data_IF_509779935317
#
_entry.id   IF_509779935317
#
_cell.length_a   1.000
_cell.length_b   1.000
_cell.length_c   1.000
_cell.angle_alpha   90.00
_cell.angle_beta   90.00
_cell.angle_gamma   90.00
#
_symmetry.space_group_name_H-M   'P 1'
#
loop_
_entity.id
_entity.type
_entity.pdbx_description
1 polymer ?
#
# COMPACT_ATOMS: atom_id res chain seq x y z
N UNK A 1 -12.74 -7.28 -8.25
CA UNK A 1 -12.34 -6.16 -7.69
C UNK A 1 -10.73 -5.70 -6.85
N UNK A 2 -10.45 -6.85 -5.87
CA UNK A 2 -8.73 -6.38 -5.13
C UNK A 2 -8.41 -6.47 -6.94
N UNK A 3 -8.08 -7.92 -7.67
CA UNK A 3 -7.27 -8.49 -8.32
C UNK A 3 -7.05 -6.50 -9.23
N UNK A 4 -7.76 -6.02 -10.05
CA UNK A 4 -7.68 -4.98 -11.09
C UNK A 4 -7.04 -3.89 -10.38
N UNK A 5 -7.56 -3.30 -8.42
CA UNK A 5 -7.21 -2.62 -8.05
C UNK A 5 -5.51 -2.69 -7.79
N UNK A 6 -5.11 -4.14 -7.53
CA UNK A 6 -3.66 -4.64 -7.51
C UNK A 6 -3.26 -4.19 -8.54
N UNK A 7 -3.66 -4.88 -9.72
CA UNK A 7 -3.10 -4.85 -11.03
C UNK A 7 -2.67 -3.20 -11.53
N UNK A 8 -3.46 -2.38 -11.34
CA UNK A 8 -2.91 -0.86 -11.49
C UNK A 8 -2.52 -0.36 -11.01
N UNK A 9 -2.00 -0.59 -9.58
CA UNK A 9 -1.36 -0.16 -8.43
C UNK A 9 0.30 -1.02 -9.33
N UNK A 10 -0.04 -2.14 -9.18
CA UNK A 10 1.45 -2.33 -9.90
C UNK A 10 2.07 -1.86 -11.14
N UNK A 11 1.23 -2.06 -11.61
CA UNK A 11 1.59 -0.63 -12.73
C UNK A 11 2.13 0.19 -12.45
N UNK A 12 1.94 0.57 -12.00
CA UNK A 12 2.16 2.20 -11.03
C UNK A 12 2.98 1.91 -10.20
N UNK A 13 3.65 1.08 -9.90
CA UNK A 13 4.86 0.96 -8.74
C UNK A 13 5.22 2.44 -7.56
N UNK A 14 5.03 2.65 -6.50
CA UNK A 14 5.47 3.80 -5.73
C UNK A 14 5.06 4.99 -6.26
N UNK A 15 3.71 5.14 -6.71
CA UNK A 15 3.28 6.10 -7.30
C UNK A 15 2.19 5.78 -5.91
N UNK A 16 2.11 7.19 -4.86
CA UNK A 16 0.61 7.23 -4.01
C UNK A 16 -0.50 7.37 -4.37
N UNK A 17 -1.88 6.39 -4.26
CA UNK A 17 -2.92 7.13 -4.42
C UNK A 17 -3.98 7.00 -3.06
N UNK A 18 -4.70 7.85 -3.16
CA UNK A 18 -6.08 7.49 -2.16
C UNK A 18 -7.17 6.77 -2.35
N UNK A 19 -8.20 6.27 -1.48
CA UNK A 19 -8.53 5.44 -1.79
C UNK A 19 -9.79 6.11 -2.79
N UNK A 20 -9.80 7.22 -2.88
CA UNK A 20 -10.90 8.08 -3.79
C UNK A 20 -9.97 7.58 -5.75
N UNK A 21 -8.76 7.84 -5.65
CA UNK A 21 -8.60 8.23 -6.92
C UNK A 21 -8.41 6.43 -7.13
N UNK A 22 -7.93 5.75 -6.31
CA UNK A 22 -8.47 4.07 -6.94
C UNK A 22 -9.72 3.88 -7.30
N UNK A 23 -10.85 4.19 -6.00
CA UNK A 23 -12.25 4.23 -7.01
C UNK A 23 -12.40 4.74 -8.04
N UNK A 24 -11.69 6.25 -8.19
CA UNK A 24 -12.34 6.46 -9.94
C UNK A 24 -12.07 5.40 -10.89
N UNK A 25 -10.77 4.90 -10.39
CA UNK A 25 -10.11 4.17 -11.36
C UNK A 25 -10.36 3.39 -11.94
N UNK A 26 -10.95 2.79 -11.21
CA UNK A 26 -11.18 1.01 -10.89
C UNK A 26 -12.89 0.82 -11.41
N UNK A 27 -13.53 1.46 -11.02
CA UNK A 27 -15.01 1.78 -11.39
C UNK A 27 -15.58 2.95 -10.96
N UNK A 28 -15.75 3.82 -11.86
CA UNK A 28 -16.00 4.92 -11.95
C UNK A 28 -17.49 5.10 -11.68
N UNK A 29 -18.14 4.13 -12.10
CA UNK A 29 -19.98 3.88 -11.87
C UNK A 29 -20.10 3.98 -10.25
N UNK A 30 -19.25 2.97 -9.42
CA UNK A 30 -19.47 2.79 -8.45
C UNK A 30 -18.85 3.24 -7.39
N UNK A 31 -18.04 4.40 -8.09
CA UNK A 31 -17.74 5.66 -7.44
C UNK A 31 -18.24 6.48 -6.76
N UNK A 32 -18.84 7.19 -8.38
CA UNK A 32 -20.21 7.76 -8.06
C UNK A 32 -20.97 7.97 -7.21
N UNK A 33 -21.88 6.52 -7.08
CA UNK A 33 -22.64 5.73 -6.31
C UNK A 33 -22.02 5.99 -4.39
N UNK A 34 -20.76 5.29 -4.32
CA UNK A 34 -20.22 4.83 -3.13
C UNK A 34 -18.80 5.33 -3.09
N UNK A 35 -18.35 6.44 -2.85
CA UNK A 35 -17.39 7.25 -2.47
C UNK A 35 -16.25 6.29 -2.37
N UNK A 36 -16.38 5.73 -0.99
CA UNK A 36 -15.62 5.16 -0.07
C UNK A 36 -15.98 3.71 -0.65
N UNK A 37 -16.01 3.25 -1.88
CA UNK A 37 -16.20 1.83 -2.42
C UNK A 37 -15.09 1.40 -2.47
N UNK A 38 -13.76 1.37 -2.20
CA UNK A 38 -12.54 1.05 -2.55
C UNK A 38 -11.98 0.93 -1.16
N UNK A 39 -12.24 1.79 -0.34
CA UNK A 39 -11.46 1.79 1.00
C UNK A 39 -11.14 0.08 1.72
N UNK A 40 -12.41 -0.33 2.14
CA UNK A 40 -12.84 -1.75 2.88
C UNK A 40 -11.40 -2.54 2.01
N UNK A 41 -11.61 -2.31 0.62
CA UNK A 41 -10.80 -3.18 0.11
C UNK A 41 -8.81 -3.06 0.18
N UNK A 42 -8.97 -1.79 -0.22
CA UNK A 42 -7.26 -1.54 0.08
C UNK A 42 -7.21 -1.91 1.63
N UNK A 43 -7.86 -1.42 2.67
CA UNK A 43 -7.60 -1.76 4.21
C UNK A 43 -7.47 -3.54 4.07
N UNK A 44 -8.21 -3.99 3.60
CA UNK A 44 -7.75 -5.82 3.13
C UNK A 44 -6.71 -6.26 2.62
N UNK A 45 -6.22 -5.31 1.66
CA UNK A 45 -5.18 -5.86 0.72
C UNK A 45 -4.10 -5.08 1.77
N UNK A 46 -3.90 -4.49 3.10
CA UNK A 46 -3.13 -3.54 3.56
C UNK A 46 -2.96 -5.08 4.69
N UNK A 47 -3.93 -5.49 5.15
CA UNK A 47 -3.79 -6.55 6.59
C UNK A 47 -3.05 -7.38 5.67
N UNK A 48 -2.91 -7.81 4.70
CA UNK A 48 -2.61 -8.91 3.51
C UNK A 48 -1.12 -9.00 3.43
N UNK A 49 -0.68 -7.85 3.48
CA UNK A 49 0.42 -6.92 3.01
C UNK A 49 0.87 -6.93 2.03
N UNK A 50 -0.07 -6.86 0.60
CA UNK A 50 0.53 -7.06 -0.44
C UNK A 50 0.74 -5.22 -1.16
N UNK A 51 0.10 -4.59 -0.44
CA UNK A 51 0.13 -2.81 -0.10
C UNK A 51 0.23 -2.24 1.05
N UNK A 52 1.11 -1.17 0.29
CA UNK A 52 1.68 0.12 1.90
C UNK A 52 0.77 1.00 1.92
N UNK A 53 0.74 1.52 3.20
CA UNK A 53 0.21 3.10 2.98
C UNK A 53 1.08 3.98 3.83
N UNK A 54 1.12 4.62 3.28
CA UNK A 54 2.49 6.10 3.63
C UNK A 54 1.41 7.37 3.83
N UNK A 55 1.94 7.97 4.91
CA UNK A 55 0.74 9.28 5.16
C UNK A 55 -0.55 9.19 4.88
N UNK A 56 -1.14 8.03 4.80
CA UNK A 56 -2.80 7.99 4.39
C UNK A 56 -2.88 7.87 2.77
N UNK A 57 -1.36 7.61 1.97
CA UNK A 57 -1.97 7.19 0.74
C UNK A 57 -1.57 5.62 0.61
N UNK A 58 -2.16 5.13 -0.13
CA UNK A 58 -1.95 3.63 -0.73
C UNK A 58 -0.95 3.36 -1.89
N UNK A 59 0.14 2.55 -1.86
CA UNK A 59 0.84 2.62 -2.72
C UNK A 59 1.45 1.23 -2.99
N UNK A 60 2.06 0.30 -4.64
CA UNK A 60 2.68 -0.48 -4.61
C UNK A 60 4.23 -0.62 -4.07
N UNK A 61 4.80 -1.19 -3.14
CA UNK A 61 6.37 -0.77 -3.04
C UNK A 61 6.66 -1.03 -4.19
N UNK A 62 8.10 -0.92 -4.92
CA UNK A 62 8.97 -0.52 -5.69
C UNK A 62 9.75 -1.86 -4.75
N UNK A 63 10.64 -2.34 -6.09
CA UNK A 63 11.60 -3.28 -5.34
C UNK A 63 13.11 -2.20 -4.31
N UNK A 64 13.38 -1.36 -4.72
CA UNK A 64 14.06 0.12 -3.87
C UNK A 64 13.21 -0.09 -2.39
N UNK A 65 12.19 0.07 -2.56
CA UNK A 65 11.67 -0.23 -0.99
C UNK A 65 11.46 -0.77 -0.21
N UNK A 66 11.38 -1.98 -1.17
CA UNK A 66 11.17 -3.49 -0.38
C UNK A 66 12.46 -3.91 0.23
N UNK A 67 13.73 -3.26 -0.96
CA UNK A 67 15.40 -3.87 -0.28
C UNK A 67 15.42 -2.75 0.79
N UNK A 68 15.03 -1.48 0.81
CA UNK A 68 15.52 -0.91 2.30
C UNK A 68 14.67 -1.44 3.38
N UNK A 69 13.08 -1.21 3.46
CA UNK A 69 12.39 -2.62 4.58
C UNK A 69 13.28 -3.08 4.95
N UNK A 70 13.91 -4.43 4.03
CA UNK A 70 14.62 -5.81 4.47
C UNK A 70 15.71 -5.25 5.26
N UNK A 71 16.62 -4.36 5.15
CA UNK A 71 17.83 -4.09 5.37
C UNK A 71 17.63 -3.46 6.79
N UNK A 72 16.68 -2.11 6.71
CA UNK A 72 16.46 -1.61 7.87
C UNK A 72 15.67 -2.72 9.19
N UNK A 73 15.19 -3.55 8.96
CA UNK A 73 14.91 -4.81 9.87
C UNK A 73 16.22 -5.48 10.38
N UNK A 74 17.09 -5.27 9.67
CA UNK A 74 18.08 -6.40 9.59
C UNK A 74 19.12 -5.65 10.56
N UNK A 75 18.87 -4.79 10.67
CA UNK A 75 19.90 -3.45 10.97
C UNK A 75 19.70 -3.17 12.28
N UNK A 76 17.86 -3.46 12.68
CA UNK A 76 17.37 -3.29 13.77
C UNK A 76 18.00 -3.94 14.93
N UNK A 77 18.29 -5.45 14.53
CA UNK A 77 18.32 -6.45 15.40
C UNK A 77 19.83 -6.10 15.94
N UNK A 78 20.64 -5.58 15.62
CA UNK A 78 21.89 -5.54 16.08
C UNK A 78 21.98 -4.48 16.84
N UNK A 79 21.21 -5.19 17.15
CA UNK A 79 21.14 -4.04 18.44
C UNK A 79 20.49 -3.69 18.90
N UNK A 80 20.74 -3.67 18.58
CA UNK A 80 19.19 -3.72 18.96
C UNK A 80 18.65 -2.99 19.26
N UNK A 81 18.95 -3.05 19.35
CA UNK A 81 18.40 -2.65 18.95
C UNK A 81 18.29 -2.32 19.25
N UNK A 82 18.09 -2.83 19.37
CA UNK A 82 17.35 -2.06 19.20
C UNK A 82 16.83 -1.55 19.04
N UNK A 83 17.21 -1.91 19.24
CA UNK A 83 16.55 -1.30 19.39
C UNK A 83 16.35 -1.20 19.62
N UNK A 84 16.35 -1.33 19.80
CA UNK A 84 15.97 -1.27 20.08
C UNK A 84 15.46 -0.79 20.83
N UNK A 85 16.29 -1.11 20.73
CA UNK A 85 15.94 -0.48 21.04
C UNK A 85 15.83 -0.38 21.06
N UNK A 86 16.53 -0.64 21.50
CA UNK A 86 16.06 0.04 21.77
C UNK A 86 15.74 -0.48 21.76
#
# INVERSE_FOLDING_TARGET
>A
MEWEILQIMKQAEGVRFTYKDIGKIVDRKEFRENPHWARPLLEKMLFERLIWKVDGYYLYPTEEMKAKERQKQSGAKSSGVESKPV
#
